data_IF_134506980805
#
_entry.id   IF_134506980805
#
_cell.length_a   1.000
_cell.length_b   1.000
_cell.length_c   1.000
_cell.angle_alpha   90.00
_cell.angle_beta   90.00
_cell.angle_gamma   90.00
#
_symmetry.space_group_name_H-M   'P 1'
#
loop_
_entity.id
_entity.type
_entity.pdbx_description
1 polymer ?
#
# COMPACT_ATOMS: atom_id res chain seq x y z
N UNK A 1 -2.77 -7.18 3.25
CA UNK A 1 -1.45 -6.15 4.39
C UNK A 1 -2.51 -5.33 5.04
N UNK A 2 -3.67 -4.52 4.62
CA UNK A 2 -4.58 -3.54 5.30
C UNK A 2 -4.29 -4.44 6.90
N UNK A 3 -4.97 -5.34 7.20
CA UNK A 3 -5.05 -6.42 8.22
C UNK A 3 -3.69 -6.66 9.07
N UNK A 4 -2.62 -6.95 8.20
CA UNK A 4 -1.51 -7.03 8.57
C UNK A 4 -1.28 -5.82 9.22
N UNK A 5 -0.99 -4.72 8.67
CA UNK A 5 -0.53 -2.96 9.18
C UNK A 5 -1.55 -2.64 10.78
N UNK A 6 -3.12 -2.96 10.17
CA UNK A 6 -3.59 -2.72 11.66
C UNK A 6 -3.47 -3.76 12.98
N UNK A 7 -3.35 -4.76 12.92
CA UNK A 7 -2.89 -5.97 13.58
C UNK A 7 -1.15 -5.90 13.78
N UNK A 8 -0.35 -4.93 13.34
CA UNK A 8 1.06 -5.13 13.01
C UNK A 8 1.57 -6.64 13.59
N UNK A 9 0.95 -7.28 12.46
CA UNK A 9 1.35 -8.67 12.20
C UNK A 9 1.86 -9.01 11.03
N UNK A 10 3.12 -9.90 10.88
CA UNK A 10 3.51 -9.80 9.12
C UNK A 10 2.72 -10.85 9.02
N UNK A 11 2.98 -10.52 7.16
CA UNK A 11 2.52 -11.47 6.57
C UNK A 11 2.96 -13.09 6.83
N UNK A 12 2.08 -14.03 6.37
CA UNK A 12 2.76 -15.34 6.18
C UNK A 12 3.40 -15.80 5.47
N UNK A 13 2.91 -15.34 4.19
CA UNK A 13 3.76 -15.47 2.86
C UNK A 13 5.16 -14.62 3.12
N UNK A 14 6.45 -15.51 2.75
CA UNK A 14 7.90 -14.33 3.04
C UNK A 14 7.88 -13.31 1.90
N UNK A 15 7.69 -14.05 0.69
CA UNK A 15 8.39 -13.02 -0.46
C UNK A 15 7.40 -11.19 0.09
N UNK A 16 6.06 -11.31 0.77
CA UNK A 16 6.05 -9.64 1.50
C UNK A 16 6.31 -9.67 2.93
N UNK A 17 7.14 -10.34 3.24
CA UNK A 17 7.53 -9.57 4.67
C UNK A 17 8.63 -9.17 4.69
N UNK A 18 9.38 -8.79 3.44
CA UNK A 18 10.38 -7.54 3.34
C UNK A 18 9.67 -6.11 2.83
N UNK A 19 8.37 -6.22 2.15
CA UNK A 19 7.69 -5.28 1.61
C UNK A 19 6.63 -4.27 2.69
N UNK A 20 6.36 -5.52 3.79
CA UNK A 20 5.61 -5.23 5.22
C UNK A 20 6.33 -4.54 5.85
N UNK A 21 7.59 -4.83 6.02
CA UNK A 21 8.76 -4.32 6.50
C UNK A 21 9.11 -2.87 6.46
N UNK A 22 9.19 -2.38 5.61
CA UNK A 22 9.41 -1.19 4.69
C UNK A 22 8.48 -0.23 5.49
N UNK A 23 6.96 -0.59 4.58
CA UNK A 23 5.88 -0.10 4.69
C UNK A 23 5.80 0.46 5.80
N UNK A 24 5.86 -0.76 7.43
CA UNK A 24 5.48 -0.19 8.53
C UNK A 24 6.39 0.62 8.81
N UNK A 25 7.31 0.83 8.38
CA UNK A 25 8.74 1.69 9.11
C UNK A 25 8.20 3.20 8.85
N UNK A 26 7.81 3.15 7.30
CA UNK A 26 7.65 4.62 6.63
C UNK A 26 6.03 5.02 7.73
N UNK A 27 5.29 4.28 7.45
CA UNK A 27 3.79 4.57 8.14
C UNK A 27 4.33 4.81 9.44
N UNK A 28 5.17 4.54 10.48
CA UNK A 28 5.42 4.43 11.87
C UNK A 28 5.84 5.76 11.66
N UNK A 29 6.83 6.22 11.06
CA UNK A 29 7.71 7.45 10.99
C UNK A 29 6.49 8.74 10.14
N UNK A 30 5.55 8.39 9.57
CA UNK A 30 4.21 9.71 9.11
C UNK A 30 3.60 9.42 9.99
N UNK A 31 3.07 8.82 11.23
CA UNK A 31 2.46 8.91 12.41
C UNK A 31 0.93 8.04 11.46
N UNK A 32 0.79 7.16 10.61
CA UNK A 32 -0.87 6.42 9.89
C UNK A 32 -1.73 6.14 11.17
N UNK A 33 -2.59 7.11 11.41
CA UNK A 33 -3.67 6.42 12.55
C UNK A 33 -4.36 5.70 11.84
N UNK A 34 -4.72 5.44 10.51
CA UNK A 34 -5.68 3.92 10.76
C UNK A 34 -5.35 3.53 9.04
N UNK A 35 -6.04 2.73 8.98
CA UNK A 35 -5.90 1.82 7.67
C UNK A 35 -7.38 1.28 7.10
N UNK A 36 -7.96 1.70 6.56
CA UNK A 36 -8.94 2.00 5.68
C UNK A 36 -9.05 0.95 4.23
N UNK A 37 -10.11 -0.34 4.60
CA UNK A 37 -10.09 -0.52 3.43
C UNK A 37 -11.61 0.35 2.05
N UNK A 38 -11.50 0.50 1.00
CA UNK A 38 -12.08 1.37 0.57
C UNK A 38 -12.31 0.60 -1.23
N UNK A 39 -13.05 0.56 -1.58
CA UNK A 39 -14.22 -0.28 -2.71
C UNK A 39 -13.34 0.75 -4.54
N UNK A 40 -12.68 -0.23 -4.79
CA UNK A 40 -12.91 0.23 -6.11
C UNK A 40 -12.47 1.60 -6.65
N UNK A 41 -14.29 1.68 -6.80
CA UNK A 41 -14.74 2.58 -7.79
C UNK A 41 -14.62 4.20 -6.69
N UNK A 42 -14.53 3.93 -5.47
CA UNK A 42 -14.01 4.57 -4.32
C UNK A 42 -12.36 5.58 -4.37
N UNK A 43 -11.68 4.79 -4.77
CA UNK A 43 -10.03 5.05 -5.05
C UNK A 43 -9.72 5.16 -6.34
N UNK A 44 -10.52 6.17 -7.15
CA UNK A 44 -10.53 6.35 -8.99
C UNK A 44 -9.39 6.60 -9.06
N UNK A 45 -8.48 7.94 -8.30
CA UNK A 45 -7.34 8.50 -8.16
C UNK A 45 -6.25 7.40 -8.17
N UNK A 46 -6.23 6.84 -7.02
CA UNK A 46 -4.33 6.25 -7.42
C UNK A 46 -4.79 4.69 -8.20
N UNK A 47 -6.04 3.99 -8.29
CA UNK A 47 -6.16 2.99 -9.81
C UNK A 47 -6.13 3.93 -10.60
N UNK A 48 -5.91 4.87 -11.31
CA UNK A 48 -5.76 5.64 -12.49
C UNK A 48 -4.36 5.77 -12.37
N UNK A 49 -3.51 5.78 -11.23
CA UNK A 49 -2.23 6.34 -11.18
C UNK A 49 -1.67 4.98 -11.77
N UNK A 50 -1.92 3.22 -10.60
CA UNK A 50 -1.32 2.47 -11.12
C UNK A 50 -1.39 2.08 -12.25
N UNK A 51 -2.66 2.38 -12.83
CA UNK A 51 -3.12 1.58 -14.27
C UNK A 51 -2.17 2.46 -15.24
N UNK A 52 -1.52 3.80 -15.53
CA UNK A 52 -0.86 4.58 -15.94
C UNK A 52 0.41 3.92 -15.83
N UNK A 53 1.54 3.47 -14.61
CA UNK A 53 2.57 3.24 -14.07
C UNK A 53 2.68 2.00 -14.89
N UNK A 54 1.66 1.02 -14.98
CA UNK A 54 1.47 -0.48 -15.52
C UNK A 54 1.65 -0.53 -17.15
N UNK A 55 0.84 0.89 -17.70
CA UNK A 55 1.02 0.79 -19.36
C UNK A 55 2.13 1.26 -19.46
N UNK A 56 2.74 2.25 -19.21
CA UNK A 56 4.09 2.87 -19.41
C UNK A 56 5.49 2.24 -18.78
N UNK A 57 5.32 1.19 -18.39
CA UNK A 57 6.04 0.48 -17.48
C UNK A 57 7.29 1.47 -16.14
N UNK A 58 6.48 2.72 -16.01
CA UNK A 58 7.07 3.91 -15.45
C UNK A 58 6.40 4.58 -14.61
N UNK A 59 6.74 5.02 -13.06
CA UNK A 59 6.05 5.66 -12.15
C UNK A 59 6.21 6.97 -12.72
N UNK A 60 5.10 7.55 -12.80
CA UNK A 60 4.81 9.48 -12.51
C UNK A 60 3.83 9.63 -11.48
N UNK A 61 4.32 10.86 -10.94
CA UNK A 61 3.35 11.64 -10.07
C UNK A 61 2.81 12.26 -11.44
N UNK A 62 1.49 12.69 -11.62
CA UNK A 62 1.34 13.60 -12.54
C UNK A 62 0.31 14.88 -11.73
#
# INVERSE_FOLDING_TARGET
>A
ILAQMRRRRPPRAPHLRNIYAKCRGIADRVHVRRWNHRLRAFNKAADRLANIAMDDCRSRQV
#
